data_IF_953049099038
#
_entry.id   IF_953049099038
#
_cell.length_a   1.000
_cell.length_b   1.000
_cell.length_c   1.000
_cell.angle_alpha   90.00
_cell.angle_beta   90.00
_cell.angle_gamma   90.00
#
_symmetry.space_group_name_H-M   'P 1'
#
loop_
_entity.id
_entity.type
_entity.pdbx_description
1 polymer ?
#
# COMPACT_ATOMS: atom_id res chain seq x y z
N UNK A 1 -12.77 -17.00 -7.33
CA UNK A 1 -13.12 -15.20 -7.03
C UNK A 1 -13.09 -14.79 -7.85
N UNK A 2 -14.00 -13.77 -8.86
CA UNK A 2 -14.33 -13.19 -9.93
C UNK A 2 -13.44 -12.00 -10.15
N UNK A 3 -13.20 -11.24 -11.28
CA UNK A 3 -12.66 -10.46 -11.54
C UNK A 3 -13.02 -8.88 -10.63
N UNK A 4 -14.44 -9.33 -10.55
CA UNK A 4 -15.36 -8.19 -10.14
C UNK A 4 -15.04 -8.45 -8.75
N UNK A 5 -15.48 -9.28 -8.13
CA UNK A 5 -14.96 -9.58 -6.50
C UNK A 5 -13.38 -9.00 -6.39
N UNK A 6 -12.27 -9.16 -6.76
CA UNK A 6 -11.06 -8.65 -7.08
C UNK A 6 -11.15 -6.93 -6.81
N UNK A 7 -11.57 -6.37 -7.91
CA UNK A 7 -11.99 -5.39 -8.23
C UNK A 7 -12.48 -4.39 -6.97
N UNK A 8 -13.64 -4.72 -6.51
CA UNK A 8 -14.11 -4.53 -4.91
C UNK A 8 -13.20 -4.51 -4.16
N UNK A 9 -12.56 -5.97 -3.80
CA UNK A 9 -11.13 -5.97 -2.39
C UNK A 9 -10.53 -4.66 -3.04
N UNK A 10 -9.77 -4.00 -4.14
CA UNK A 10 -8.66 -3.66 -4.35
C UNK A 10 -9.16 -2.10 -3.95
N UNK A 11 -10.76 -1.80 -4.75
CA UNK A 11 -11.18 -0.43 -3.98
C UNK A 11 -11.07 0.14 -2.44
N UNK A 12 -11.45 -0.90 -1.94
CA UNK A 12 -11.57 -1.08 -0.22
C UNK A 12 -10.08 -1.37 0.11
N UNK A 13 -9.29 -1.55 -0.32
CA UNK A 13 -7.90 -1.32 -0.08
C UNK A 13 -6.92 -0.05 -0.44
N UNK A 14 -7.74 0.46 -1.25
CA UNK A 14 -7.69 1.88 -1.86
C UNK A 14 -8.44 3.10 -0.74
N UNK A 15 -9.34 2.88 -0.30
CA UNK A 15 -10.15 3.75 0.51
C UNK A 15 -9.82 3.40 2.13
N UNK A 16 -9.17 2.05 2.39
CA UNK A 16 -8.41 1.79 3.85
C UNK A 16 -6.97 2.52 3.82
N UNK A 17 -6.49 3.10 2.72
CA UNK A 17 -4.97 3.55 2.28
C UNK A 17 -5.35 5.11 2.63
N UNK A 18 -6.35 5.89 1.99
CA UNK A 18 -7.01 7.00 1.61
C UNK A 18 -6.89 7.63 3.26
N UNK A 19 -7.35 6.74 4.32
CA UNK A 19 -7.63 7.31 5.43
C UNK A 19 -6.49 7.27 6.73
N UNK A 20 -5.56 5.89 6.09
CA UNK A 20 -4.10 5.61 6.90
C UNK A 20 -3.15 6.47 7.41
N UNK A 21 -3.55 7.18 8.30
CA UNK A 21 -2.24 8.36 8.90
C UNK A 21 -1.37 8.13 9.41
N UNK A 22 -1.58 6.67 10.51
CA UNK A 22 -0.64 6.25 10.96
C UNK A 22 0.19 5.38 10.54
N UNK A 23 1.73 5.45 10.70
CA UNK A 23 2.77 4.73 10.35
C UNK A 23 2.26 2.78 10.01
N UNK A 24 1.73 2.39 11.74
CA UNK A 24 1.39 0.98 11.81
C UNK A 24 -0.12 0.95 10.43
N UNK A 25 -0.86 1.71 9.91
CA UNK A 25 -2.13 1.29 9.35
C UNK A 25 -1.73 1.59 7.83
N UNK A 26 -0.67 2.60 7.19
CA UNK A 26 0.33 2.29 6.27
C UNK A 26 0.90 0.97 6.48
N UNK A 27 1.49 0.64 7.25
CA UNK A 27 2.10 -0.60 7.30
C UNK A 27 1.22 -2.19 6.74
N UNK A 28 0.36 -1.96 7.44
CA UNK A 28 -1.03 -3.21 7.18
C UNK A 28 -1.35 -2.96 6.00
N UNK A 29 -2.05 -1.74 5.38
CA UNK A 29 -2.00 -1.86 3.76
C UNK A 29 -1.16 -1.83 2.86
N UNK A 30 0.21 -2.36 3.30
CA UNK A 30 1.19 -2.70 2.15
C UNK A 30 0.89 -3.96 2.23
N UNK A 31 0.93 -4.89 3.56
CA UNK A 31 0.86 -6.26 3.73
C UNK A 31 -0.56 -6.78 2.55
N UNK A 32 -1.66 -5.96 2.88
CA UNK A 32 -3.06 -6.01 2.36
C UNK A 32 -2.37 -5.78 0.65
N UNK A 33 -1.69 -5.37 0.23
CA UNK A 33 -1.57 -5.63 -1.36
C UNK A 33 -0.53 -6.32 -2.25
N UNK A 34 0.28 -6.39 -0.92
CA UNK A 34 1.20 -7.41 -1.25
C UNK A 34 0.27 -8.84 -1.38
N UNK A 35 -0.42 -9.15 -0.42
CA UNK A 35 -1.32 -10.42 -0.66
C UNK A 35 -2.03 -10.29 -1.67
N UNK A 36 -2.98 -9.00 -2.00
CA UNK A 36 -3.62 -8.95 -3.36
C UNK A 36 -2.90 -9.18 -4.52
N UNK A 37 -1.68 -8.27 -4.77
CA UNK A 37 -0.72 -8.87 -5.84
C UNK A 37 -0.66 -10.61 -5.87
N UNK A 38 -0.18 -10.92 -4.92
CA UNK A 38 -0.04 -12.59 -5.43
C UNK A 38 -1.19 -13.32 -5.54
N UNK A 39 -2.05 -13.00 -5.29
CA UNK A 39 -3.31 -13.54 -5.15
C UNK A 39 -3.90 -13.17 -6.90
N UNK A 40 -4.11 -12.06 -7.28
CA UNK A 40 -4.62 -11.45 -8.60
C UNK A 40 -3.42 -12.19 -9.23
N UNK A 41 -2.01 -12.21 -9.05
CA UNK A 41 -1.51 -13.18 -10.62
C UNK A 41 -2.16 -14.64 -10.42
N UNK A 42 -1.92 -15.06 -9.43
CA UNK A 42 -2.32 -16.39 -9.36
C UNK A 42 -3.75 -16.99 -10.09
N UNK A 43 -4.77 -16.12 -10.25
CA UNK A 43 -5.75 -15.67 -10.51
C UNK A 43 -5.72 -15.12 -12.47
N UNK A 44 -4.79 -14.75 -12.63
CA UNK A 44 -4.72 -14.22 -14.19
C UNK A 44 -4.81 -12.57 -14.25
N UNK A 45 -5.45 -12.14 -13.09
CA UNK A 45 -5.47 -10.90 -13.09
C UNK A 45 -4.33 -10.06 -13.14
N UNK A 46 -4.03 -9.67 -14.49
CA UNK A 46 -2.37 -8.76 -14.73
C UNK A 46 -1.99 -7.65 -14.23
N UNK A 47 -3.88 -6.92 -14.42
CA UNK A 47 -3.85 -5.37 -14.64
C UNK A 47 -4.04 -5.33 -12.91
N UNK A 48 -4.95 -5.98 -12.35
CA UNK A 48 -5.34 -5.69 -10.80
C UNK A 48 -3.72 -5.77 -10.54
N UNK A 49 -3.37 -6.99 -10.66
CA UNK A 49 -1.82 -6.87 -9.64
C UNK A 49 -0.68 -5.94 -10.28
N UNK A 50 -0.92 -5.39 -11.00
CA UNK A 50 0.18 -4.14 -11.45
C UNK A 50 -0.41 -3.04 -10.53
N UNK A 51 -1.83 -2.57 -10.64
CA UNK A 51 -2.36 -1.55 -9.59
C UNK A 51 -2.07 -1.73 -8.26
N UNK A 52 -2.30 -2.57 -8.00
CA UNK A 52 -1.87 -3.25 -6.27
C UNK A 52 -0.68 -3.09 -5.89
N UNK A 53 0.27 -3.56 -6.63
CA UNK A 53 2.29 -3.16 -6.86
C UNK A 53 2.33 -1.47 -6.81
N UNK A 54 1.80 -1.10 -8.11
CA UNK A 54 2.29 0.58 -8.02
C UNK A 54 1.49 1.39 -6.33
N UNK A 55 0.47 0.68 -6.09
CA UNK A 55 -0.34 1.31 -5.19
C UNK A 55 0.81 1.52 -3.52
N UNK A 56 1.41 0.14 -3.44
CA UNK A 56 2.46 -0.36 -2.91
C UNK A 56 3.42 0.16 -2.67
N UNK A 57 3.92 0.40 -4.23
CA UNK A 57 5.33 1.47 -4.14
C UNK A 57 5.17 2.69 -3.38
N UNK A 58 3.86 2.97 -4.12
CA UNK A 58 3.60 4.57 -3.36
C UNK A 58 3.82 4.88 -2.09
N UNK A 59 2.95 4.07 -1.18
CA UNK A 59 2.79 4.36 0.27
C UNK A 59 4.54 3.85 1.02
N UNK A 60 4.99 3.05 0.05
CA UNK A 60 6.72 2.64 0.69
C UNK A 60 7.31 3.75 0.63
N UNK A 61 7.06 4.56 -0.55
CA UNK A 61 7.83 5.96 -0.33
C UNK A 61 7.33 7.32 0.46
N UNK A 62 5.65 6.91 0.83
CA UNK A 62 5.39 8.17 1.52
C UNK A 62 6.09 7.35 3.15
N UNK A 63 5.84 6.12 3.55
CA UNK A 63 6.61 5.68 4.83
C UNK A 63 7.92 5.87 4.68
N UNK A 64 9.08 6.01 4.04
CA UNK A 64 10.36 6.53 3.75
C UNK A 64 10.38 7.89 3.54
N UNK A 65 9.87 8.58 3.27
CA UNK A 65 9.94 10.05 3.26
C UNK A 65 9.37 10.40 5.05
N UNK A 66 8.35 9.72 5.35
CA UNK A 66 7.95 10.12 7.14
C UNK A 66 9.11 10.06 8.01
N UNK A 67 9.68 8.57 7.64
CA UNK A 67 11.07 8.23 8.42
C UNK A 67 12.49 9.28 8.38
N UNK A 68 12.33 9.31 7.08
CA UNK A 68 13.57 10.46 6.38
C UNK A 68 12.83 12.38 7.52
N UNK A 69 12.15 12.26 7.10
CA UNK A 69 11.85 13.02 8.13
C UNK A 69 11.84 13.67 9.41
N UNK A 70 11.55 12.28 9.71
CA UNK A 70 11.54 12.59 11.79
C UNK A 70 13.39 12.01 11.84
N UNK A 71 13.83 11.32 11.01
CA UNK A 71 14.92 11.68 11.99
C UNK A 71 15.85 12.68 11.29
N UNK A 72 15.13 13.82 10.10
CA UNK A 72 16.20 14.78 10.09
C UNK A 72 15.66 15.87 11.45
N UNK A 73 14.38 15.90 12.20
CA UNK A 73 13.85 16.63 13.02
C UNK A 73 14.68 16.45 14.47
N UNK A 74 15.13 14.92 14.27
CA UNK A 74 15.76 13.97 15.52
C UNK A 74 17.41 15.00 15.29
N UNK A 75 17.65 15.34 14.30
CA UNK A 75 19.71 15.80 14.29
C UNK A 75 19.79 16.83 14.01
N UNK A 76 18.80 18.00 14.01
CA UNK A 76 19.26 19.30 13.91
C UNK A 76 19.03 20.25 15.02
N UNK A 77 19.60 19.72 16.33
CA UNK A 77 20.08 20.56 17.30
C UNK A 77 21.20 20.37 17.75
N UNK A 78 22.12 20.86 17.30
CA UNK A 78 23.39 21.39 17.46
C UNK A 78 23.74 22.86 17.31
#
# INVERSE_FOLDING_TARGET
MTKTEMDIRLTKIFSAAAIAQAVPDKRAVCKQLKQFDKEARQLGFHALAGEACQMRWQLVAELQRDRTVAGEVSHGHL
#
